data_IF_274725816982
#
_entry.id   IF_274725816982
#
_cell.length_a   1.000
_cell.length_b   1.000
_cell.length_c   1.000
_cell.angle_alpha   90.00
_cell.angle_beta   90.00
_cell.angle_gamma   90.00
#
_symmetry.space_group_name_H-M   'P 1'
#
loop_
_entity.id
_entity.type
_entity.pdbx_description
1 polymer ?
#
# COMPACT_ATOMS: atom_id res chain seq x y z
N UNK A 1 8.36 -19.88 -2.08
CA UNK A 1 8.01 -18.63 -1.37
C UNK A 1 6.57 -18.89 -2.28
N UNK A 2 5.03 -18.04 -1.49
CA UNK A 2 4.16 -18.07 -2.64
C UNK A 2 4.07 -17.15 -2.90
N UNK A 3 3.51 -16.68 -4.15
CA UNK A 3 3.76 -15.84 -5.06
C UNK A 3 2.41 -15.18 -4.59
N UNK A 4 3.09 -13.58 -4.12
CA UNK A 4 1.90 -12.68 -3.65
C UNK A 4 1.71 -11.62 -4.90
N UNK A 5 0.37 -11.82 -4.97
CA UNK A 5 -0.67 -11.53 -5.99
C UNK A 5 -1.18 -10.17 -5.70
N UNK A 6 -2.03 -10.01 -4.18
CA UNK A 6 -2.76 -9.59 -3.91
C UNK A 6 -2.25 -9.06 -2.16
N UNK A 7 -2.62 -7.25 -2.37
CA UNK A 7 -2.52 -7.10 -0.78
C UNK A 7 -3.57 -6.58 -0.21
N UNK A 8 -3.96 -6.92 0.98
CA UNK A 8 -5.47 -6.61 1.12
C UNK A 8 -5.17 -6.14 2.74
N UNK A 9 -5.65 -4.70 3.21
CA UNK A 9 -5.21 -3.95 4.67
C UNK A 9 -6.73 -3.90 5.37
N UNK A 10 -6.49 -4.39 6.56
CA UNK A 10 -7.25 -4.44 7.82
C UNK A 10 -6.96 -3.54 8.73
N UNK A 11 -7.85 -3.52 9.41
CA UNK A 11 -7.76 -2.73 11.16
C UNK A 11 -8.34 -3.71 12.00
N UNK A 12 -7.54 -3.91 12.54
CA UNK A 12 -7.72 -5.06 13.72
C UNK A 12 -7.22 -4.68 15.37
N UNK A 13 -8.27 -5.53 15.96
CA UNK A 13 -7.54 -5.01 17.45
C UNK A 13 -6.20 -5.37 17.20
N UNK A 14 -5.50 -4.62 18.82
CA UNK A 14 -4.44 -4.96 19.07
C UNK A 14 -3.78 -6.43 19.57
N UNK A 15 -4.49 -7.14 20.21
CA UNK A 15 -4.57 -8.50 19.91
C UNK A 15 -3.86 -9.50 18.21
N UNK A 16 -4.12 -8.95 17.39
CA UNK A 16 -4.13 -9.61 16.69
C UNK A 16 -3.21 -8.99 15.50
N UNK A 17 -2.51 -7.71 16.04
CA UNK A 17 -0.65 -7.22 15.34
C UNK A 17 0.12 -7.56 16.79
N UNK A 18 -0.35 -7.90 17.59
CA UNK A 18 0.87 -8.20 18.44
C UNK A 18 1.39 -7.03 19.16
N UNK A 19 2.08 -7.50 20.86
CA UNK A 19 2.02 -6.32 22.11
C UNK A 19 3.34 -5.47 21.16
N UNK A 20 3.14 -3.82 21.18
CA UNK A 20 4.37 -3.30 20.83
C UNK A 20 4.35 -2.64 19.38
N UNK A 21 3.46 -3.42 18.69
CA UNK A 21 3.34 -3.12 17.25
C UNK A 21 2.30 -2.87 16.47
N UNK A 22 2.49 -1.85 15.39
CA UNK A 22 1.48 -1.26 14.75
C UNK A 22 0.70 -1.66 13.63
N UNK A 23 1.60 -2.90 12.97
CA UNK A 23 1.22 -3.64 11.79
C UNK A 23 2.15 -5.21 11.46
N UNK A 24 1.10 -6.02 10.72
CA UNK A 24 1.91 -6.95 10.79
C UNK A 24 1.09 -7.75 9.34
N UNK A 25 2.18 -8.23 8.64
CA UNK A 25 2.10 -8.95 7.18
C UNK A 25 2.09 -10.53 7.86
N UNK A 26 0.75 -11.17 7.05
CA UNK A 26 0.82 -11.93 7.15
C UNK A 26 0.32 -12.93 5.79
N UNK A 27 1.04 -13.45 4.97
CA UNK A 27 1.39 -14.26 3.84
C UNK A 27 -0.30 -15.52 4.05
N UNK A 28 -0.68 -15.00 3.26
CA UNK A 28 -2.41 -16.26 2.80
C UNK A 28 -2.14 -16.52 1.31
N UNK A 29 -1.72 -17.68 1.20
CA UNK A 29 -1.73 -18.51 -0.64
C UNK A 29 -1.06 -17.61 -1.44
N UNK A 30 -1.94 -16.52 -2.11
CA UNK A 30 -1.65 -15.17 -2.89
C UNK A 30 -1.88 -14.01 -2.54
N UNK A 31 -2.40 -13.99 -1.06
CA UNK A 31 -2.63 -12.66 -0.49
C UNK A 31 -1.30 -12.48 0.68
N UNK A 32 -1.21 -11.24 0.80
CA UNK A 32 -0.53 -10.54 1.39
C UNK A 32 -1.41 -9.55 2.21
N UNK A 33 -2.12 -10.25 3.71
CA UNK A 33 -2.83 -9.46 4.78
C UNK A 33 -1.71 -7.99 5.57
N UNK A 34 -1.98 -7.37 5.22
CA UNK A 34 -1.66 -5.94 6.00
C UNK A 34 -2.06 -5.81 7.54
N UNK A 35 -2.02 -6.86 8.22
CA UNK A 35 -3.41 -6.24 9.71
C UNK A 35 -2.46 -5.24 10.32
N UNK A 36 -3.28 -4.15 10.59
CA UNK A 36 -3.53 -2.48 11.25
C UNK A 36 -4.29 -2.41 12.26
N UNK A 37 -3.45 -1.65 13.83
CA UNK A 37 -3.95 -1.65 14.62
C UNK A 37 -5.34 -0.38 14.61
N UNK A 38 -6.18 -0.54 14.84
CA UNK A 38 -7.65 -0.10 14.34
C UNK A 38 -7.67 0.94 15.14
N UNK A 39 -6.94 1.62 16.30
CA UNK A 39 -6.70 2.35 16.75
C UNK A 39 -5.85 3.93 15.80
N UNK A 40 -5.30 3.74 14.95
CA UNK A 40 -4.12 4.22 14.48
C UNK A 40 -4.55 4.50 12.63
N UNK A 41 -6.14 3.99 12.41
CA UNK A 41 -6.07 3.86 10.60
C UNK A 41 -7.69 4.25 11.10
N UNK A 42 -8.40 4.51 9.61
CA UNK A 42 -9.95 4.00 9.43
C UNK A 42 -9.96 2.74 8.56
N UNK A 43 -11.13 2.44 8.84
CA UNK A 43 -11.45 1.56 8.26
C UNK A 43 -11.59 1.76 6.80
N UNK A 44 -12.52 2.63 6.46
CA UNK A 44 -12.90 3.41 4.74
C UNK A 44 -10.93 3.53 3.98
N UNK A 45 -10.41 3.77 5.08
CA UNK A 45 -8.57 4.41 4.46
C UNK A 45 -8.36 2.69 3.93
N UNK A 46 -8.52 1.94 5.11
CA UNK A 46 -8.45 0.02 4.83
C UNK A 46 -8.59 -0.13 3.54
N UNK A 47 -9.94 -0.16 3.45
CA UNK A 47 -10.84 -0.42 2.12
C UNK A 47 -10.16 -0.15 0.72
N UNK A 48 -9.85 2.24 1.06
CA UNK A 48 -9.33 2.46 -0.20
C UNK A 48 -8.09 1.98 -0.78
N UNK A 49 -7.30 1.42 0.54
CA UNK A 49 -5.66 0.70 0.58
C UNK A 49 -5.44 -0.73 -0.24
N UNK A 50 -6.72 -1.00 0.14
CA UNK A 50 -6.64 -2.56 -0.26
C UNK A 50 -7.46 -2.29 -1.90
N UNK A 51 -8.30 -1.72 -2.30
CA UNK A 51 -8.67 -1.01 -3.59
C UNK A 51 -7.52 -0.86 -4.60
N UNK A 52 -6.53 -0.04 -4.20
CA UNK A 52 -5.80 0.44 -4.89
C UNK A 52 -4.37 -0.09 -5.06
N UNK A 53 -3.63 -1.33 -4.04
CA UNK A 53 -3.17 -2.13 -3.72
C UNK A 53 -3.38 -3.04 -4.94
N UNK A 54 -4.64 -3.41 -4.81
CA UNK A 54 -5.16 -4.61 -5.81
C UNK A 54 -5.02 -4.01 -7.06
N UNK A 55 -4.92 -2.79 -7.60
CA UNK A 55 -5.27 -2.59 -8.82
C UNK A 55 -3.99 -2.34 -9.23
N UNK A 56 -2.88 -1.63 -8.59
CA UNK A 56 -1.63 -1.65 -8.70
C UNK A 56 -0.56 -2.90 -8.58
N UNK A 57 -0.48 -3.65 -7.83
CA UNK A 57 -0.19 -4.85 -8.30
C UNK A 57 -1.22 -6.07 -9.33
N UNK A 58 -2.26 -5.74 -9.34
CA UNK A 58 -2.86 -6.67 -10.40
C UNK A 58 -2.24 -6.29 -11.54
N UNK A 59 -1.75 -4.64 -12.00
CA UNK A 59 -1.67 -4.00 -13.15
C UNK A 59 0.38 -3.81 -13.51
N UNK A 60 0.56 -3.96 -12.48
CA UNK A 60 2.09 -3.72 -12.08
C UNK A 60 3.47 -5.25 -12.34
N UNK A 61 2.09 -6.20 -12.10
CA UNK A 61 3.24 -7.45 -12.05
C UNK A 61 2.41 -8.83 -13.21
N UNK A 62 1.07 -7.94 -13.62
CA UNK A 62 0.92 -8.82 -14.77
C UNK A 62 0.19 -8.08 -15.95
N UNK A 63 1.14 -8.03 -16.96
CA UNK A 63 0.87 -7.61 -18.55
C UNK A 63 1.37 -6.10 -18.73
N UNK A 64 1.98 -6.33 -19.71
CA UNK A 64 1.55 -5.18 -21.37
C UNK A 64 0.60 -5.53 -21.64
N UNK A 65 -0.46 -4.18 -21.34
CA UNK A 65 -1.29 -3.60 -22.19
C UNK A 65 -1.75 -2.04 -21.74
N UNK A 66 -2.37 -0.94 -22.50
CA UNK A 66 -2.32 0.09 -22.55
C UNK A 66 -3.33 0.95 -22.26
N UNK A 67 -3.16 1.81 -21.89
CA UNK A 67 -4.64 2.87 -21.49
C UNK A 67 -5.08 3.16 -20.46
N UNK A 68 -4.98 3.55 -19.59
CA UNK A 68 -5.34 4.68 -18.16
C UNK A 68 -4.84 5.81 -18.64
N UNK A 69 -5.58 6.67 -18.71
CA UNK A 69 -5.19 8.25 -19.02
C UNK A 69 -4.53 8.39 -17.22
N UNK A 70 -3.12 9.20 -17.04
CA UNK A 70 -2.94 9.47 -15.85
C UNK A 70 -1.85 8.12 -15.33
N UNK A 71 -1.24 6.95 -16.16
CA UNK A 71 -0.75 6.32 -15.67
C UNK A 71 -0.08 5.73 -16.44
N UNK A 72 1.09 6.26 -16.86
CA UNK A 72 1.89 5.76 -18.30
C UNK A 72 1.86 3.60 -18.34
N UNK A 73 1.47 2.65 -18.37
CA UNK A 73 2.05 1.61 -18.70
C UNK A 73 2.87 1.28 -18.72
N UNK A 74 4.03 1.72 -19.98
CA UNK A 74 4.83 1.39 -21.11
C UNK A 74 5.94 0.69 -20.54
N UNK A 75 6.82 0.92 -19.20
CA UNK A 75 7.39 0.17 -19.14
C UNK A 75 7.17 -0.95 -17.78
N UNK A 76 7.67 -2.03 -17.67
CA UNK A 76 7.38 -2.88 -16.38
C UNK A 76 8.09 -2.19 -15.31
N UNK A 77 7.70 -1.31 -14.65
CA UNK A 77 8.26 -0.50 -13.70
C UNK A 77 8.01 -0.77 -12.57
N UNK A 78 9.39 -1.65 -12.11
CA UNK A 78 10.10 -2.28 -10.43
C UNK A 78 9.73 -1.23 -9.74
N UNK A 79 8.51 -1.34 -8.71
CA UNK A 79 8.26 -0.49 -7.51
C UNK A 79 9.66 -0.26 -6.89
N UNK A 80 10.76 0.65 -6.94
CA UNK A 80 11.73 0.20 -6.45
C UNK A 80 11.72 1.23 -5.44
N UNK A 81 10.87 2.36 -5.06
CA UNK A 81 10.68 2.83 -3.47
C UNK A 81 9.37 3.55 -3.73
N UNK A 82 8.97 3.26 -2.22
CA UNK A 82 7.18 3.66 -1.91
C UNK A 82 7.09 4.24 -0.70
N UNK A 83 6.46 5.11 -0.86
CA UNK A 83 5.92 5.82 0.85
C UNK A 83 5.00 6.16 0.42
N UNK A 84 4.29 6.56 2.48
CA UNK A 84 2.94 6.92 2.59
C UNK A 84 3.27 8.33 3.00
N UNK A 85 2.28 9.59 2.69
CA UNK A 85 2.81 10.82 3.06
C UNK A 85 1.37 11.55 2.85
N UNK A 86 1.01 12.80 4.21
CA UNK A 86 -0.18 13.45 4.49
C UNK A 86 -0.61 14.17 3.60
N UNK A 87 -1.77 14.74 3.47
CA UNK A 87 -1.99 15.54 2.28
C UNK A 87 -3.35 16.06 2.86
N UNK A 88 -3.87 16.86 2.86
CA UNK A 88 -5.08 17.83 3.28
C UNK A 88 -5.84 17.20 2.19
N UNK A 89 -7.13 17.03 2.86
CA UNK A 89 -8.40 16.76 1.89
C UNK A 89 -8.81 17.13 0.55
N UNK A 90 -8.14 18.54 0.61
CA UNK A 90 -8.68 19.22 -1.08
C UNK A 90 -7.43 18.95 -2.07
N UNK A 91 -6.14 18.12 -1.41
CA UNK A 91 -5.25 17.74 -2.28
C UNK A 91 -5.91 16.11 -2.79
N UNK A 92 -7.08 15.74 -2.61
CA UNK A 92 -7.55 14.36 -2.67
C UNK A 92 -8.53 14.33 -3.91
N UNK A 93 -8.54 13.73 -4.68
CA UNK A 93 -10.33 13.32 -5.62
C UNK A 93 -10.97 13.41 -4.05
N UNK A 94 -12.52 13.76 -4.69
CA UNK A 94 -13.44 14.27 -4.12
C UNK A 94 -13.91 12.59 -3.60
N UNK A 95 -14.03 12.66 -2.00
CA UNK A 95 -14.85 11.39 -1.59
C UNK A 95 -13.62 10.71 -1.17
N UNK A 96 -12.17 10.63 -1.76
CA UNK A 96 -11.33 9.70 -1.43
C UNK A 96 -10.58 10.30 -0.55
N UNK A 97 -10.29 8.98 0.64
CA UNK A 97 -9.28 9.35 1.85
C UNK A 97 -8.04 8.51 1.39
N UNK A 98 -7.48 8.24 0.47
CA UNK A 98 -6.47 8.18 -0.24
C UNK A 98 -6.02 8.20 -1.69
N UNK A 99 -4.96 8.51 -2.02
CA UNK A 99 -4.78 8.79 -3.94
C UNK A 99 -3.19 7.97 -3.79
N UNK A 100 -2.97 7.19 -4.84
CA UNK A 100 -1.68 6.77 -5.22
C UNK A 100 -1.28 7.79 -6.51
N UNK A 101 -0.21 8.14 -6.43
CA UNK A 101 0.59 9.35 -7.45
C UNK A 101 1.89 8.39 -7.48
N UNK A 102 2.40 8.72 -8.64
CA UNK A 102 3.68 8.71 -9.50
C UNK A 102 4.29 10.06 -9.41
N UNK A 103 5.66 9.73 -8.30
CA UNK A 103 6.43 10.82 -8.22
C UNK A 103 8.10 10.51 -8.96
N UNK A 104 8.04 10.72 -10.26
CA UNK A 104 9.48 10.10 -11.10
C UNK A 104 9.93 8.81 -11.02
N UNK A 105 10.25 8.52 -9.95
CA UNK A 105 10.85 6.64 -9.36
C UNK A 105 10.21 6.63 -7.99
N UNK A 106 9.09 6.73 -7.50
CA UNK A 106 8.58 6.99 -6.01
C UNK A 106 7.45 6.79 -6.58
N UNK A 107 6.92 5.79 -5.50
CA UNK A 107 5.23 5.36 -5.92
C UNK A 107 4.70 6.50 -4.36
N UNK A 108 4.12 7.21 -4.57
CA UNK A 108 3.30 7.90 -2.98
C UNK A 108 1.89 7.68 -2.73
N UNK A 109 1.64 7.33 -1.83
CA UNK A 109 0.21 6.96 -1.23
C UNK A 109 0.18 7.71 -0.44
N UNK A 110 -0.55 9.39 -1.14
CA UNK A 110 -1.49 9.92 -0.43
C UNK A 110 -2.11 9.89 0.14
N UNK A 111 -2.33 10.01 1.78
CA UNK A 111 -3.12 9.81 3.01
C UNK A 111 -4.18 11.10 3.57
N UNK A 112 -5.19 11.20 3.36
CA UNK A 112 -5.61 12.11 4.07
C UNK A 112 -5.26 12.41 5.60
N UNK A 113 -4.86 13.79 5.68
CA UNK A 113 -4.52 14.02 6.99
C UNK A 113 -5.70 13.43 8.29
N UNK A 114 -5.84 12.79 8.98
CA UNK A 114 -6.52 12.43 10.26
C UNK A 114 -6.89 11.10 10.14
N UNK A 115 -6.59 10.34 9.19
CA UNK A 115 -7.21 9.05 8.88
C UNK A 115 -6.61 7.81 9.05
N UNK A 116 -5.19 8.27 9.49
CA UNK A 116 -4.14 7.80 10.11
C UNK A 116 -3.06 8.20 10.66
N UNK A 117 -2.33 7.60 12.21
CA UNK A 117 -1.78 8.51 12.88
C UNK A 117 -0.27 8.20 11.83
N UNK A 118 0.19 9.25 12.63
CA UNK A 118 1.87 9.76 12.26
C UNK A 118 2.72 8.42 12.56
N UNK A 119 2.53 7.57 13.70
CA UNK A 119 3.29 6.39 14.22
C UNK A 119 3.22 5.03 13.24
N UNK A 120 1.91 4.96 12.73
CA UNK A 120 1.36 4.05 11.65
C UNK A 120 1.78 4.43 10.26
N UNK A 121 1.48 5.71 10.27
CA UNK A 121 2.59 6.16 8.46
C UNK A 121 4.05 6.10 8.88
N UNK A 122 5.08 5.87 9.78
CA UNK A 122 5.90 5.97 9.84
C UNK A 122 6.75 4.20 9.71
N UNK A 123 5.52 3.60 10.57
CA UNK A 123 5.62 2.09 10.25
C UNK A 123 5.76 1.42 9.15
N UNK A 124 4.37 2.08 8.60
CA UNK A 124 3.97 1.26 7.25
C UNK A 124 5.48 1.77 5.88
N UNK A 125 5.55 3.00 6.86
CA UNK A 125 6.58 3.03 5.74
C UNK A 125 8.42 2.72 6.00
N UNK A 126 8.70 2.47 7.49
CA UNK A 126 9.36 1.35 7.33
C UNK A 126 9.79 -0.25 6.84
N UNK A 127 8.08 -0.61 6.64
CA UNK A 127 7.76 -2.18 6.48
C UNK A 127 7.90 -2.01 4.89
N UNK A 128 7.71 -0.77 4.11
CA UNK A 128 7.65 -1.40 2.74
C UNK A 128 9.52 -0.69 2.32
N UNK A 129 10.16 -0.15 2.94
CA UNK A 129 11.98 -0.14 2.72
C UNK A 129 11.84 -1.44 3.01
N UNK A 130 11.66 -1.75 3.89
CA UNK A 130 12.39 -3.33 4.31
C UNK A 130 12.39 -4.11 3.63
N UNK A 131 10.48 -4.21 3.31
CA UNK A 131 9.98 -5.07 2.36
C UNK A 131 10.90 -4.90 0.79
N UNK A 132 10.77 -4.13 0.06
CA UNK A 132 11.63 -3.73 -0.81
C UNK A 132 12.97 -4.14 -0.96
N UNK A 133 14.00 -3.93 -0.08
CA UNK A 133 14.77 -4.02 0.50
C UNK A 133 15.73 -5.32 0.40
N UNK A 134 14.50 -6.55 0.93
CA UNK A 134 14.79 -7.88 1.64
C UNK A 134 14.37 -8.97 0.08
N UNK A 135 14.09 -7.40 -1.01
CA UNK A 135 12.75 -8.26 -2.55
C UNK A 135 12.43 -9.18 -1.90
N UNK A 136 11.52 -9.17 -0.85
CA UNK A 136 9.96 -10.22 -0.41
C UNK A 136 9.41 -9.89 -1.26
N UNK A 137 9.09 -9.26 -2.33
CA UNK A 137 8.93 -9.00 -3.90
C UNK A 137 9.30 -9.33 -5.08
N UNK A 138 10.10 -10.40 -4.86
CA UNK A 138 10.68 -10.69 -6.17
C UNK A 138 10.02 -11.36 -7.49
N UNK A 139 9.12 -10.21 -8.29
CA UNK A 139 9.05 -10.67 -9.64
C UNK A 139 10.00 -11.62 -9.99
N UNK A 140 9.30 -12.62 -10.43
CA UNK A 140 9.56 -14.15 -11.15
C UNK A 140 9.08 -13.35 -12.22
N UNK A 141 10.47 -13.09 -13.29
CA UNK A 141 9.91 -13.03 -14.64
C UNK A 141 9.50 -14.00 -15.73
#
# INVERSE_FOLDING_TARGET
>A
MSDIRRIRFQAVPTEFVGDGTLLRGRPRGDELLVMLHERHISKDLCEQLSEYHKDIIGKTLTHEDEAADGLNPSEGRVITNGRYEFVPAVALPAGRKCWPVHGGEEFIWQIQAGEMTEQLRQALNAYIAESLATRQWVQHY
#
